data_IF_952861575057
#
_entry.id   IF_952861575057
#
_cell.length_a   1.000
_cell.length_b   1.000
_cell.length_c   1.000
_cell.angle_alpha   90.00
_cell.angle_beta   90.00
_cell.angle_gamma   90.00
#
_symmetry.space_group_name_H-M   'P 1'
#
loop_
_entity.id
_entity.type
_entity.pdbx_description
1 polymer ?
#
# COMPACT_ATOMS: atom_id res chain seq x y z
N UNK A 1 1.61 39.42 29.45
CA UNK A 1 1.09 38.37 30.12
C UNK A 1 -0.10 38.79 30.93
N UNK A 2 -1.26 38.83 30.16
CA UNK A 2 -3.29 39.44 30.69
C UNK A 2 -3.21 38.29 32.01
N UNK A 3 -3.17 39.10 33.47
CA UNK A 3 -3.32 38.58 34.91
C UNK A 3 -4.85 38.23 34.88
N UNK A 4 -5.50 39.01 33.69
CA UNK A 4 -7.23 38.67 33.73
C UNK A 4 -7.69 37.68 32.90
N UNK A 5 -7.06 36.86 32.31
CA UNK A 5 -7.49 35.77 31.51
C UNK A 5 -7.65 35.02 32.51
N UNK A 6 -9.05 33.72 33.18
CA UNK A 6 -9.04 33.02 33.70
C UNK A 6 -8.69 31.94 32.68
N UNK A 7 -8.03 30.99 33.88
CA UNK A 7 -7.29 29.48 33.57
C UNK A 7 -7.70 28.77 32.52
N UNK A 8 -7.82 28.36 31.24
CA UNK A 8 -8.91 27.52 30.61
C UNK A 8 -9.17 26.44 31.56
N UNK A 9 -10.76 26.14 31.49
CA UNK A 9 -10.61 24.42 32.12
C UNK A 9 -10.62 23.86 31.45
N UNK A 10 -10.50 22.61 32.09
CA UNK A 10 -9.97 21.08 31.65
C UNK A 10 -10.47 20.70 30.18
N UNK A 11 -11.78 21.09 30.00
CA UNK A 11 -12.57 20.87 28.70
C UNK A 11 -12.09 21.89 27.61
N UNK A 12 -11.73 23.40 28.17
CA UNK A 12 -11.05 24.18 27.42
C UNK A 12 -9.63 24.06 26.43
N UNK A 13 -8.77 23.68 27.68
CA UNK A 13 -7.59 23.25 27.09
C UNK A 13 -7.63 21.72 26.49
N UNK A 14 -8.67 20.82 26.79
CA UNK A 14 -8.63 19.53 25.76
C UNK A 14 -9.21 19.82 24.38
N UNK A 15 -9.81 20.57 24.43
CA UNK A 15 -10.05 21.31 22.88
C UNK A 15 -9.29 22.12 22.20
N UNK A 16 -8.90 22.74 23.42
CA UNK A 16 -7.47 23.52 22.17
C UNK A 16 -6.32 22.64 21.95
N UNK A 17 -6.15 21.63 22.52
CA UNK A 17 -5.22 20.46 22.63
C UNK A 17 -5.80 19.92 21.03
N UNK A 18 -6.78 19.38 21.11
CA UNK A 18 -7.42 18.55 20.17
C UNK A 18 -7.08 19.31 18.44
N UNK A 19 -7.57 21.16 18.88
CA UNK A 19 -6.96 21.34 17.67
C UNK A 19 -5.87 21.59 17.13
N UNK A 20 -5.25 21.75 17.90
CA UNK A 20 -3.64 21.66 17.88
C UNK A 20 -2.83 20.85 17.28
N UNK A 21 -3.28 19.26 17.78
CA UNK A 21 -3.39 18.14 17.31
C UNK A 21 -3.61 18.18 16.29
N UNK A 22 -4.96 18.20 15.80
CA UNK A 22 -5.40 18.35 14.43
C UNK A 22 -4.47 19.34 13.36
N UNK A 23 -4.09 20.38 13.90
CA UNK A 23 -3.61 21.42 13.14
C UNK A 23 -2.31 20.69 12.51
N UNK A 24 -1.41 20.33 13.39
CA UNK A 24 0.23 19.91 13.05
C UNK A 24 0.33 18.33 12.69
N UNK A 25 -1.21 17.50 12.41
CA UNK A 25 -1.12 16.27 12.08
C UNK A 25 -1.22 16.77 10.60
N UNK A 26 -2.24 17.31 10.32
CA UNK A 26 -2.56 17.98 8.64
C UNK A 26 -1.02 18.57 8.12
N UNK A 27 -0.40 19.59 8.49
CA UNK A 27 0.67 20.19 8.43
C UNK A 27 1.54 19.01 8.06
N UNK A 28 2.00 18.14 8.88
CA UNK A 28 3.02 16.70 8.82
C UNK A 28 2.22 16.21 7.52
N UNK A 29 1.02 15.54 7.93
CA UNK A 29 0.62 14.92 6.69
C UNK A 29 0.86 15.68 5.12
N UNK A 30 0.87 16.63 4.80
CA UNK A 30 1.08 17.41 3.88
C UNK A 30 2.57 17.72 3.36
N UNK A 31 3.41 17.72 4.54
CA UNK A 31 4.54 17.70 4.21
C UNK A 31 5.30 16.35 4.19
N UNK A 32 4.77 15.20 4.55
CA UNK A 32 4.92 13.29 4.06
C UNK A 32 4.45 13.76 2.51
N UNK A 33 2.96 14.27 2.33
CA UNK A 33 3.15 14.13 0.61
C UNK A 33 4.08 14.52 -0.32
N UNK A 34 4.73 15.78 0.02
CA UNK A 34 5.25 16.56 -0.48
C UNK A 34 6.62 15.54 -0.84
N UNK A 35 7.31 15.24 0.59
CA UNK A 35 8.28 14.53 0.38
C UNK A 35 8.51 12.98 -0.50
N UNK A 36 6.82 12.06 -0.53
CA UNK A 36 6.79 11.01 -1.12
C UNK A 36 6.99 11.39 -2.71
N UNK A 37 6.39 12.97 -2.92
CA UNK A 37 6.58 12.95 -4.42
C UNK A 37 7.41 13.46 -4.79
N UNK A 38 8.73 13.38 -3.78
CA UNK A 38 10.06 13.75 -4.40
C UNK A 38 11.20 12.05 -4.36
N UNK A 39 10.41 11.56 -3.10
CA UNK A 39 11.04 9.91 -3.37
C UNK A 39 10.66 9.51 -4.72
N UNK A 40 9.19 9.50 -5.42
CA UNK A 40 8.72 9.43 -6.55
C UNK A 40 9.57 9.79 -7.98
N UNK A 41 9.42 11.54 -7.83
CA UNK A 41 10.95 11.38 -8.73
C UNK A 41 12.57 11.31 -9.03
N UNK A 42 12.47 10.89 -7.53
CA UNK A 42 14.24 10.19 -7.23
C UNK A 42 14.12 8.85 -7.81
N UNK A 43 12.88 8.24 -7.14
CA UNK A 43 13.08 6.69 -8.27
C UNK A 43 12.72 6.42 -9.72
N UNK A 44 12.18 7.62 -10.11
CA UNK A 44 11.86 7.65 -11.78
C UNK A 44 13.02 7.74 -12.28
N UNK A 45 14.09 8.88 -11.66
CA UNK A 45 15.38 9.03 -12.30
C UNK A 45 16.29 7.95 -12.14
N UNK A 46 16.55 7.48 -10.84
CA UNK A 46 17.09 5.96 -10.77
C UNK A 46 16.94 4.85 -11.71
N UNK A 47 15.29 4.72 -11.75
CA UNK A 47 15.08 4.22 -13.06
C UNK A 47 15.55 4.03 -14.35
N UNK A 48 15.76 5.66 -15.15
CA UNK A 48 16.66 5.73 -16.15
C UNK A 48 17.72 5.66 -16.08
N UNK A 49 18.48 6.22 -14.94
CA UNK A 49 19.96 5.77 -14.50
C UNK A 49 19.97 4.27 -15.01
N UNK A 50 19.91 3.49 -14.19
CA UNK A 50 20.02 1.86 -14.31
C UNK A 50 19.65 1.47 -15.43
N UNK A 51 18.71 1.66 -16.23
CA UNK A 51 18.34 1.30 -17.67
C UNK A 51 19.42 2.22 -18.83
N UNK A 52 19.38 3.32 -18.66
CA UNK A 52 21.20 3.55 -19.08
C UNK A 52 22.27 2.88 -19.13
N UNK A 53 22.58 2.49 -18.00
CA UNK A 53 23.78 2.00 -17.84
C UNK A 53 23.66 0.48 -18.28
N UNK A 54 22.85 -0.12 -17.88
CA UNK A 54 22.50 -1.73 -18.41
C UNK A 54 22.39 -1.50 -19.64
N UNK A 55 21.97 -0.57 -20.71
CA UNK A 55 22.44 -0.39 -21.80
C UNK A 55 23.67 -0.09 -22.61
N UNK A 56 24.44 0.39 -21.74
CA UNK A 56 25.90 0.68 -21.84
C UNK A 56 26.60 -0.64 -22.37
N UNK A 57 27.44 -0.46 -23.65
CA UNK A 57 28.33 -1.34 -24.52
C UNK A 57 29.68 -1.98 -23.40
N UNK A 58 29.92 -3.08 -23.25
CA UNK A 58 31.06 -3.51 -22.36
C UNK A 58 30.28 -3.59 -20.70
N UNK A 59 29.43 -3.18 -20.15
CA UNK A 59 28.94 -4.12 -19.17
C UNK A 59 28.15 -5.01 -18.89
N UNK A 60 29.09 -6.09 -17.78
CA UNK A 60 28.36 -7.33 -17.32
C UNK A 60 27.26 -6.80 -16.34
N UNK A 61 26.36 -8.26 -16.17
CA UNK A 61 25.08 -7.64 -15.16
C UNK A 61 25.65 -7.89 -13.83
N UNK A 62 27.19 -8.17 -13.67
CA UNK A 62 27.59 -7.79 -12.30
C UNK A 62 28.66 -6.61 -12.55
N UNK A 63 28.02 -5.75 -13.09
CA UNK A 63 28.87 -4.27 -12.59
C UNK A 63 28.37 -3.80 -11.11
N UNK A 64 29.77 -3.13 -10.28
CA UNK A 64 29.48 -3.25 -9.41
C UNK A 64 28.71 -1.65 -8.67
N UNK A 65 28.64 -1.15 -9.70
CA UNK A 65 27.69 0.16 -9.71
C UNK A 65 26.42 0.26 -10.33
N UNK A 66 26.09 -1.08 -11.07
CA UNK A 66 24.66 -0.97 -11.39
C UNK A 66 24.07 -1.84 -10.00
N UNK A 67 24.52 -2.72 -9.45
CA UNK A 67 24.08 -3.26 -8.09
C UNK A 67 24.21 -2.00 -7.52
N UNK A 68 25.27 -1.36 -7.06
CA UNK A 68 24.69 0.04 -5.77
C UNK A 68 23.64 0.60 -6.20
N UNK A 69 22.91 0.84 -7.52
CA UNK A 69 21.86 1.45 -8.18
C UNK A 69 20.66 0.90 -7.75
N UNK A 70 20.85 -0.41 -8.00
CA UNK A 70 19.73 -1.13 -7.39
C UNK A 70 19.43 -1.51 -6.02
N UNK A 71 20.10 -1.20 -5.29
CA UNK A 71 20.44 -1.26 -3.74
C UNK A 71 19.72 0.36 -3.61
N UNK A 72 19.85 1.55 -4.23
CA UNK A 72 19.15 2.72 -4.03
C UNK A 72 18.17 2.53 -4.18
N UNK A 73 17.46 2.12 -5.46
CA UNK A 73 16.53 1.79 -6.07
C UNK A 73 15.16 1.30 -4.86
N UNK A 74 16.05 0.08 -4.52
CA UNK A 74 15.09 -0.78 -3.47
C UNK A 74 14.72 0.27 -2.06
N UNK A 75 15.98 0.72 -1.81
CA UNK A 75 16.17 1.79 -0.45
C UNK A 75 15.06 3.10 -0.60
N UNK A 76 14.67 3.37 -1.98
CA UNK A 76 13.64 4.32 -1.88
C UNK A 76 12.68 3.96 -2.00
N UNK A 77 12.65 2.44 -2.65
CA UNK A 77 10.87 2.09 -2.84
C UNK A 77 10.55 1.90 -0.90
N UNK A 78 11.86 1.31 -0.26
CA UNK A 78 11.44 1.13 1.10
C UNK A 78 10.79 2.55 1.81
N UNK A 79 11.52 3.46 1.73
CA UNK A 79 11.33 5.14 2.22
C UNK A 79 9.95 5.16 1.63
N UNK A 80 9.67 5.23 1.03
CA UNK A 80 8.50 5.26 0.23
C UNK A 80 7.11 4.80 1.08
N UNK A 81 7.68 3.21 1.20
CA UNK A 81 6.28 2.44 1.57
C UNK A 81 6.16 2.81 3.13
N UNK A 82 7.31 3.34 3.90
CA UNK A 82 7.65 3.91 5.46
C UNK A 82 6.57 5.24 5.47
N UNK A 83 7.17 5.63 4.59
CA UNK A 83 6.14 7.11 4.11
C UNK A 83 4.70 6.95 4.10
N UNK A 84 4.21 5.88 3.59
CA UNK A 84 2.91 6.04 3.55
C UNK A 84 2.39 4.95 4.69
N UNK A 85 3.16 4.28 5.53
CA UNK A 85 2.79 4.03 6.61
C UNK A 85 2.72 5.18 7.22
N UNK A 86 3.81 5.64 7.81
CA UNK A 86 3.83 6.49 8.93
C UNK A 86 2.47 7.42 8.56
N UNK A 87 2.53 7.91 7.53
CA UNK A 87 1.16 9.05 6.87
C UNK A 87 0.06 8.27 7.87
N UNK A 88 0.12 7.11 7.89
CA UNK A 88 -1.48 6.41 8.17
C UNK A 88 -1.19 6.29 9.83
N UNK A 89 -0.28 5.90 10.13
CA UNK A 89 0.17 6.14 11.90
C UNK A 89 -0.39 7.85 12.35
N UNK A 90 0.32 8.42 11.29
CA UNK A 90 -0.14 9.85 12.16
C UNK A 90 -1.32 10.72 11.97
N UNK A 91 -2.52 10.14 10.69
CA UNK A 91 -3.79 9.95 10.58
C UNK A 91 -4.51 9.09 11.64
N UNK A 92 -4.16 8.08 12.49
CA UNK A 92 -4.57 7.41 13.14
C UNK A 92 -4.92 8.16 14.81
N UNK A 93 -3.22 8.35 14.92
CA UNK A 93 -2.90 9.53 16.01
C UNK A 93 -3.54 10.61 16.00
N UNK A 94 -4.48 11.27 15.08
CA UNK A 94 -4.95 12.24 14.61
C UNK A 94 -6.21 11.82 15.60
N UNK A 95 -6.65 10.94 14.82
CA UNK A 95 -7.94 10.09 15.04
C UNK A 95 -8.17 9.63 16.70
N UNK A 96 -7.34 9.17 17.49
CA UNK A 96 -6.69 9.05 19.01
C UNK A 96 -6.98 10.78 19.68
N UNK A 97 -6.36 11.32 19.21
CA UNK A 97 -6.30 12.28 19.73
C UNK A 97 -7.82 13.28 19.95
N UNK A 98 -8.93 13.08 18.62
CA UNK A 98 -10.46 13.31 18.54
C UNK A 98 -11.38 12.40 19.32
N UNK A 99 -11.11 11.10 19.98
CA UNK A 99 -11.16 10.30 20.76
C UNK A 99 -11.20 10.54 22.19
N UNK A 100 -9.98 10.86 22.42
CA UNK A 100 -9.57 11.62 23.56
C UNK A 100 -10.17 12.93 24.05
N UNK A 101 -10.65 13.63 23.49
CA UNK A 101 -11.01 15.08 23.30
C UNK A 101 -12.67 14.71 23.56
N UNK A 102 -13.45 13.92 22.58
CA UNK A 102 -14.52 13.34 22.98
C UNK A 102 -14.68 12.64 24.57
N UNK A 103 -13.75 12.09 25.12
CA UNK A 103 -14.21 11.35 26.21
C UNK A 103 -13.58 12.76 27.16
N UNK A 104 -13.11 13.28 27.39
CA UNK A 104 -12.75 14.14 28.37
C UNK A 104 -14.00 15.20 28.29
N UNK A 105 -14.76 15.57 27.24
CA UNK A 105 -15.96 16.35 26.86
C UNK A 105 -16.98 15.37 27.38
N UNK A 106 -16.97 13.76 27.68
CA UNK A 106 -18.01 13.10 27.80
C UNK A 106 -18.06 13.07 29.74
N UNK A 107 -16.53 13.01 30.14
CA UNK A 107 -16.41 12.80 31.44
C UNK A 107 -16.83 14.48 32.29
N UNK A 108 -16.47 15.49 31.49
CA UNK A 108 -16.92 16.70 32.00
C UNK A 108 -18.57 16.85 32.05
N UNK A 109 -19.50 15.96 31.04
CA UNK A 109 -20.27 16.18 31.05
C UNK A 109 -21.22 14.85 32.00
N UNK A 110 -20.91 14.10 32.12
CA UNK A 110 -21.27 13.50 32.71
C UNK A 110 -20.77 13.93 34.75
N UNK A 111 -19.75 15.21 34.49
CA UNK A 111 -19.54 15.26 36.06
C UNK A 111 -20.72 15.98 36.13
N UNK A 112 -21.05 17.25 35.24
CA UNK A 112 -22.10 18.04 35.97
C UNK A 112 -23.45 17.42 35.43
N UNK A 113 -23.91 16.28 35.01
CA UNK A 113 -24.80 15.50 35.08
C UNK A 113 -25.08 14.72 36.63
N UNK A 114 -23.99 14.29 37.01
CA UNK A 114 -23.60 13.59 38.69
C UNK A 114 -23.84 15.02 39.92
N UNK A 115 -23.23 15.77 39.40
CA UNK A 115 -23.50 17.26 40.27
C UNK A 115 -24.83 17.48 40.48
N UNK A 116 -25.86 17.53 39.06
CA UNK A 116 -27.22 17.90 38.91
C UNK A 116 -28.02 16.85 39.53
N UNK A 117 -27.18 15.46 39.59
CA UNK A 117 -27.96 13.87 39.68
C UNK A 117 -27.68 13.97 41.39
N UNK A 118 -26.67 14.26 42.09
CA UNK A 118 -26.10 14.34 43.06
C UNK A 118 -27.09 15.43 44.06
N UNK A 119 -27.30 16.56 43.45
CA UNK A 119 -28.62 17.63 43.74
C UNK A 119 -30.18 17.61 43.73
N UNK A 120 -30.62 16.14 42.83
CA UNK A 120 -31.77 15.16 42.79
C UNK A 120 -31.51 14.02 43.18
N UNK A 121 -30.60 13.79 44.55
CA UNK A 121 -30.22 12.48 44.83
C UNK A 121 -31.41 12.05 45.63
N UNK A 122 -31.67 10.60 45.15
CA UNK A 122 -32.36 9.44 45.56
C UNK A 122 -33.40 8.63 44.50
N UNK A 123 -33.15 8.34 43.43
CA UNK A 123 -34.11 8.09 41.76
C UNK A 123 -33.38 7.03 41.27
N UNK A 124 -32.33 7.27 41.27
CA UNK A 124 -31.09 6.98 40.40
C UNK A 124 -29.88 5.64 40.98
N UNK A 125 -29.85 4.71 40.21
CA UNK A 125 -28.86 3.25 40.29
C UNK A 125 -27.58 3.78 40.35
N UNK A 126 -26.68 4.41 40.95
CA UNK A 126 -25.15 5.16 40.74
C UNK A 126 -24.60 3.84 40.46
N UNK A 127 -24.52 2.43 41.68
CA UNK A 127 -23.58 1.98 42.02
C UNK A 127 -23.55 1.15 40.22
N UNK A 128 -24.55 0.41 39.67
CA UNK A 128 -25.03 -0.22 38.37
C UNK A 128 -23.90 1.05 37.25
N UNK A 129 -24.34 2.14 37.39
CA UNK A 129 -23.24 3.29 36.30
C UNK A 129 -21.69 2.87 36.40
N UNK A 130 -21.09 2.62 37.87
CA UNK A 130 -19.86 2.36 38.19
C UNK A 130 -19.31 1.57 37.40
N UNK A 131 -20.12 -0.06 38.11
CA UNK A 131 -19.62 -1.27 37.29
C UNK A 131 -19.60 -0.73 35.86
N UNK A 132 -20.85 -0.35 34.47
CA UNK A 132 -20.48 -0.26 32.82
C UNK A 132 -19.29 0.96 32.52
N UNK A 133 -19.13 1.27 33.70
CA UNK A 133 -17.72 2.40 33.65
C UNK A 133 -16.23 1.67 33.93
N UNK A 134 -16.65 0.47 34.66
CA UNK A 134 -15.58 -0.34 34.87
C UNK A 134 -15.43 -1.22 33.87
N UNK A 135 -16.29 -1.46 33.37
CA UNK A 135 -16.70 -2.68 32.27
C UNK A 135 -15.90 -1.94 30.95
N UNK A 136 -16.14 -0.74 30.38
CA UNK A 136 -15.82 -0.07 29.26
C UNK A 136 -14.47 0.42 29.88
N UNK A 137 -13.80 0.60 30.60
CA UNK A 137 -12.08 0.71 31.10
C UNK A 137 -11.74 -0.64 30.28
N UNK A 138 -12.08 -1.48 30.94
CA UNK A 138 -11.36 -3.02 30.58
C UNK A 138 -11.28 -3.04 29.18
N UNK A 139 -12.77 -2.60 28.63
CA UNK A 139 -13.27 -3.27 26.99
C UNK A 139 -12.35 -2.53 26.31
N UNK A 140 -11.76 -1.23 26.78
CA UNK A 140 -10.88 -0.10 26.00
C UNK A 140 -9.55 -0.83 26.09
N UNK A 141 -9.14 -1.10 27.14
CA UNK A 141 -7.43 -1.42 27.31
C UNK A 141 -7.62 -2.63 27.02
N UNK A 142 -8.36 -3.71 26.96
CA UNK A 142 -8.08 -5.36 25.68
C UNK A 142 -8.45 -4.38 24.20
N UNK A 143 -8.80 -3.22 23.56
CA UNK A 143 -8.90 -2.51 22.57
C UNK A 143 -7.58 -2.47 22.27
N UNK A 144 -7.02 -2.10 23.02
CA UNK A 144 -5.72 -0.99 22.48
C UNK A 144 -4.23 -2.21 22.84
N UNK A 145 -4.73 -3.10 23.86
CA UNK A 145 -3.65 -3.99 23.68
C UNK A 145 -3.62 -5.29 22.02
N UNK A 146 -5.07 -5.26 21.39
CA UNK A 146 -5.51 -5.87 20.65
C UNK A 146 -4.74 -4.99 19.29
N UNK A 147 -4.82 -3.69 19.09
CA UNK A 147 -4.44 -2.40 18.05
C UNK A 147 -2.64 -3.05 18.22
N UNK A 148 -1.93 -2.80 19.47
CA UNK A 148 -1.06 -3.53 19.75
C UNK A 148 0.29 -4.39 18.92
N UNK A 149 -0.44 -5.47 19.57
CA UNK A 149 -0.29 -6.99 18.94
C UNK A 149 -0.76 -7.00 17.36
N UNK A 150 -1.44 -6.21 16.83
CA UNK A 150 -1.65 -6.12 15.59
C UNK A 150 -0.34 -5.37 14.57
N UNK A 151 -0.23 -4.16 15.37
CA UNK A 151 1.21 -3.80 14.57
C UNK A 151 2.31 -4.32 14.64
N UNK A 152 2.46 -4.61 15.89
CA UNK A 152 3.85 -5.57 16.16
C UNK A 152 3.41 -6.83 14.95
N UNK A 153 2.83 -7.81 14.86
CA UNK A 153 2.78 -8.62 13.89
C UNK A 153 2.79 -7.81 12.69
N UNK A 154 2.14 -6.58 12.10
CA UNK A 154 2.71 -5.89 10.64
C UNK A 154 3.98 -5.55 10.37
N UNK A 155 4.60 -4.69 11.37
CA UNK A 155 5.99 -4.53 11.54
C UNK A 155 6.94 -5.56 11.52
N UNK A 156 6.80 -6.87 12.02
CA UNK A 156 7.44 -8.33 12.13
C UNK A 156 7.51 -8.74 10.91
N UNK A 157 6.15 -8.44 10.36
CA UNK A 157 5.96 -8.68 8.65
C UNK A 157 6.95 -8.16 7.59
N UNK A 158 7.18 -6.91 8.15
CA UNK A 158 8.02 -6.24 7.21
C UNK A 158 9.22 -5.94 7.41
N UNK A 159 9.73 -6.12 8.85
CA UNK A 159 11.04 -6.07 9.27
C UNK A 159 12.21 -7.39 8.61
N UNK A 160 11.34 -8.35 7.95
CA UNK A 160 12.35 -9.66 7.57
C UNK A 160 13.20 -9.07 5.82
N UNK A 161 13.07 -7.73 5.34
CA UNK A 161 13.72 -7.09 4.95
C UNK A 161 15.78 -7.39 4.63
N UNK A 162 15.78 -8.75 3.74
CA UNK A 162 16.88 -9.03 3.45
C UNK A 162 17.13 -8.52 1.94
N UNK A 163 17.76 -7.21 2.10
CA UNK A 163 17.53 -5.92 1.44
C UNK A 163 18.21 -6.80 0.38
N UNK A 164 19.72 -6.99 0.45
CA UNK A 164 20.28 -7.75 -0.40
C UNK A 164 20.17 -8.95 -1.27
N UNK A 165 19.22 -9.97 -0.75
CA UNK A 165 18.32 -11.10 -1.37
C UNK A 165 17.44 -10.10 -2.67
N UNK A 166 16.62 -8.89 -2.11
CA UNK A 166 15.94 -8.38 -2.58
C UNK A 166 16.17 -7.56 -3.37
N UNK A 167 17.49 -6.94 -3.51
CA UNK A 167 18.47 -5.63 -4.27
C UNK A 167 18.74 -6.81 -5.58
N UNK A 168 19.44 -8.12 -5.72
CA UNK A 168 19.69 -9.01 -6.72
C UNK A 168 18.09 -9.59 -7.50
N UNK A 169 16.80 -9.94 -6.91
CA UNK A 169 15.99 -10.36 -7.45
C UNK A 169 15.26 -8.82 -8.14
N UNK A 170 15.30 -7.87 -7.84
CA UNK A 170 14.78 -6.65 -7.97
C UNK A 170 16.03 -6.15 -9.70
N UNK A 171 17.34 -6.13 -9.39
CA UNK A 171 18.14 -6.21 -10.42
C UNK A 171 17.81 -7.27 -11.36
N UNK A 172 17.81 -8.51 -11.46
CA UNK A 172 17.32 -9.79 -12.52
C UNK A 172 15.88 -9.08 -12.87
N UNK A 173 14.95 -8.93 -12.21
CA UNK A 173 13.63 -8.51 -12.38
C UNK A 173 13.42 -7.09 -13.62
N UNK A 174 14.20 -6.21 -12.87
CA UNK A 174 14.29 -4.85 -13.66
C UNK A 174 15.01 -4.65 -15.08
N UNK A 175 16.02 -5.98 -15.33
CA UNK A 175 17.06 -6.47 -16.54
C UNK A 175 16.29 -7.09 -17.22
N UNK A 176 15.11 -8.17 -16.77
CA UNK A 176 14.34 -9.15 -17.38
C UNK A 176 12.95 -7.83 -18.29
N UNK A 177 12.67 -7.20 -17.37
CA UNK A 177 11.68 -6.06 -18.03
C UNK A 177 12.36 -5.24 -18.79
N UNK A 178 13.75 -5.18 -18.75
CA UNK A 178 14.21 -3.89 -19.96
C UNK A 178 14.71 -4.65 -21.38
N UNK A 179 14.46 -5.74 -21.15
CA UNK A 179 14.63 -6.36 -22.87
C UNK A 179 16.26 -6.46 -23.06
N UNK A 180 17.31 -6.42 -22.20
CA UNK A 180 18.18 -7.01 -22.46
C UNK A 180 18.63 -8.28 -22.69
N UNK A 181 17.97 -9.02 -22.03
CA UNK A 181 17.56 -10.64 -22.57
C UNK A 181 17.23 -10.77 -24.30
N UNK A 182 16.34 -9.72 -24.71
CA UNK A 182 15.57 -10.02 -25.73
C UNK A 182 17.03 -9.57 -26.54
N UNK A 183 17.20 -8.43 -26.58
CA UNK A 183 18.46 -7.78 -27.33
C UNK A 183 19.15 -9.28 -27.42
N UNK A 184 20.44 -9.63 -26.44
CA UNK A 184 21.32 -10.31 -26.43
C UNK A 184 21.12 -11.63 -27.43
N UNK A 185 19.44 -12.37 -27.13
CA UNK A 185 19.48 -13.45 -28.06
C UNK A 185 18.50 -12.72 -29.21
N UNK A 186 18.47 -11.84 -29.77
CA UNK A 186 17.96 -11.18 -30.96
C UNK A 186 19.61 -10.88 -31.69
N UNK A 187 20.62 -10.21 -30.78
CA UNK A 187 22.09 -9.59 -31.71
C UNK A 187 23.05 -11.50 -32.34
N UNK A 188 22.55 -12.12 -31.65
CA UNK A 188 23.25 -13.70 -32.21
C UNK A 188 22.42 -14.11 -33.08
N UNK A 189 21.21 -13.84 -33.80
CA UNK A 189 20.37 -14.37 -35.00
C UNK A 189 20.77 -13.08 -36.12
N UNK A 190 21.92 -13.27 -36.83
CA UNK A 190 21.64 -13.24 -38.28
C UNK A 190 20.72 -13.07 -39.04
N UNK A 191 19.78 -12.03 -39.87
CA UNK A 191 18.76 -12.43 -40.44
C UNK A 191 18.89 -13.20 -41.76
N UNK A 192 18.11 -14.85 -41.29
CA UNK A 192 18.53 -15.68 -42.13
C UNK A 192 18.09 -15.10 -43.40
N UNK A 193 19.67 -14.70 -44.19
CA UNK A 193 19.47 -14.43 -46.06
C UNK A 193 18.92 -15.63 -46.32
N UNK A 194 18.03 -16.47 -45.85
CA UNK A 194 17.49 -17.74 -47.14
C UNK A 194 16.21 -17.75 -46.32
N UNK A 195 15.23 -17.54 -47.54
CA UNK A 195 13.66 -18.29 -47.54
C UNK A 195 13.97 -19.27 -47.34
N UNK A 196 12.93 -20.21 -45.83
CA UNK A 196 12.90 -21.41 -46.02
C UNK A 196 12.14 -22.25 -46.55
N UNK A 197 12.24 -23.55 -47.17
CA UNK A 197 11.31 -24.20 -48.25
C UNK A 197 10.16 -24.54 -47.24
N UNK A 198 8.92 -24.27 -48.26
CA UNK A 198 7.93 -24.80 -47.56
C UNK A 198 7.34 -26.55 -47.08
N UNK A 199 7.67 -26.72 -45.90
CA UNK A 199 7.14 -27.94 -44.97
C UNK A 199 5.51 -28.46 -45.44
N UNK A 200 4.98 -28.35 -46.17
CA UNK A 200 3.24 -29.17 -46.72
C UNK A 200 3.30 -30.09 -45.05
N UNK A 201 2.64 -29.77 -44.45
CA UNK A 201 2.21 -30.55 -43.74
C UNK A 201 0.68 -31.09 -44.11
N UNK A 202 0.81 -32.52 -44.75
CA UNK A 202 -0.13 -33.20 -45.57
C UNK A 202 -0.86 -33.84 -43.97
N UNK A 203 -2.10 -33.82 -43.94
CA UNK A 203 -3.25 -34.01 -42.80
C UNK A 203 -3.50 -35.32 -43.00
N UNK A 204 -3.09 -36.45 -42.63
CA UNK A 204 -3.64 -37.64 -43.62
C UNK A 204 -5.25 -38.20 -42.72
N UNK A 205 -6.02 -37.14 -43.58
CA UNK A 205 -7.44 -37.84 -43.11
C UNK A 205 -7.90 -39.23 -43.41
N UNK A 206 -8.55 -39.89 -42.85
CA UNK A 206 -8.79 -41.33 -43.57
C UNK A 206 -10.27 -40.97 -43.97
N UNK A 207 -10.17 -42.21 -45.49
CA UNK A 207 -11.34 -42.16 -46.50
C UNK A 207 -12.48 -42.01 -46.04
N UNK A 208 -13.12 -42.81 -44.69
CA UNK A 208 -14.09 -42.69 -44.44
C UNK A 208 -14.82 -41.14 -43.69
N UNK A 209 -13.98 -40.48 -43.10
CA UNK A 209 -13.95 -39.37 -42.74
C UNK A 209 -14.51 -38.42 -44.09
N UNK A 210 -14.03 -38.31 -45.10
CA UNK A 210 -13.87 -37.38 -46.40
C UNK A 210 -15.03 -37.61 -46.90
N UNK A 211 -15.95 -38.45 -47.13
CA UNK A 211 -17.01 -39.09 -47.54
C UNK A 211 -18.04 -38.43 -46.69
N UNK A 212 -18.08 -38.52 -45.42
CA UNK A 212 -19.11 -38.06 -44.51
C UNK A 212 -19.18 -36.41 -44.48
N UNK A 213 -18.03 -35.88 -44.81
CA UNK A 213 -18.09 -34.25 -45.04
C UNK A 213 -18.61 -33.90 -46.26
N UNK A 214 -18.32 -34.78 -47.38
CA UNK A 214 -18.84 -34.25 -48.73
C UNK A 214 -20.66 -34.52 -48.85
N UNK A 215 -21.28 -35.74 -47.75
CA UNK A 215 -22.58 -35.59 -47.66
C UNK A 215 -23.45 -34.74 -46.95
N UNK A 216 -22.48 -33.61 -46.02
CA UNK A 216 -22.93 -33.10 -45.44
C UNK A 216 -23.35 -30.84 -46.03
N UNK A 217 -22.42 -31.19 -47.10
CA UNK A 217 -22.52 -30.25 -47.86
C UNK A 217 -23.65 -29.75 -48.50
N UNK A 218 -24.22 -29.89 -49.01
CA UNK A 218 -25.85 -30.05 -49.76
C UNK A 218 -26.94 -29.13 -48.46
N UNK A 219 -26.98 -29.43 -47.14
CA UNK A 219 -27.61 -28.93 -46.10
C UNK A 219 -27.43 -27.50 -45.78
N UNK A 220 -25.52 -27.26 -45.95
CA UNK A 220 -25.16 -25.53 -45.52
C UNK A 220 -25.35 -25.04 -46.83
N UNK A 221 -25.24 -24.94 -47.81
CA UNK A 221 -25.30 -24.58 -49.03
C UNK A 221 -27.30 -24.02 -49.10
N UNK A 222 -27.75 -24.75 -49.20
CA UNK A 222 -29.34 -24.74 -48.81
C UNK A 222 -29.88 -23.78 -47.15
N UNK A 223 -28.93 -23.71 -46.58
CA UNK A 223 -29.14 -22.41 -45.09
C UNK A 223 -28.19 -21.46 -45.42
N UNK A 224 -27.59 -20.88 -45.99
CA UNK A 224 -27.07 -20.11 -46.67
C UNK A 224 -27.79 -19.11 -48.37
N UNK A 225 -28.75 -19.67 -48.82
CA UNK A 225 -29.64 -19.06 -49.54
C UNK A 225 -30.82 -18.91 -48.94
N UNK A 226 -31.44 -19.74 -47.76
CA UNK A 226 -32.58 -18.68 -47.05
C UNK A 226 -32.38 -17.92 -46.04
N UNK A 227 -31.31 -17.02 -45.91
CA UNK A 227 -31.20 -15.63 -45.13
C UNK A 227 -30.93 -14.58 -46.16
#
# INVERSE_FOLDING_TARGET
MNPFRKKPTPLEQAKIAQRETKSTVRSNQRQMERDIRDLDRQEKLLVQQIKQRAKAPGLSQNDPALKAQARQLVQVRNQKAKMYETKAQLGSMGMHASAMATQVSMATAMGNVTSAMSDANNAIDTKTLMERLSDFSKENEKANMKEELMNDALEAAFEDSDVEAEAENVTSQVLAELGVEMDTKMVGLKAPSKLPPTENKEQDLTKEEQDALFDLLPDLTARLDAL
#
